data_IF_458258292022
#
_entry.id   IF_458258292022
#
_cell.length_a   1.000
_cell.length_b   1.000
_cell.length_c   1.000
_cell.angle_alpha   90.00
_cell.angle_beta   90.00
_cell.angle_gamma   90.00
#
_symmetry.space_group_name_H-M   'P 1'
#
loop_
_entity.id
_entity.type
_entity.pdbx_description
1 polymer ?
#
# COMPACT_ATOMS: atom_id res chain seq x y z
N UNK A 1 -16.71 -9.27 -7.94
CA UNK A 1 -16.65 -8.39 -8.67
C UNK A 1 -15.48 -9.01 -9.53
N UNK A 2 -16.33 -8.98 -10.76
CA UNK A 2 -14.90 -8.77 -11.81
C UNK A 2 -14.77 -7.45 -12.86
N UNK A 3 -13.74 -7.07 -13.01
CA UNK A 3 -13.23 -5.56 -13.16
C UNK A 3 -13.06 -6.37 -14.76
N UNK A 4 -13.71 -5.44 -15.83
CA UNK A 4 -13.35 -5.26 -17.16
C UNK A 4 -12.89 -3.84 -17.44
N UNK A 5 -12.13 -3.80 -18.22
CA UNK A 5 -11.16 -3.33 -19.18
C UNK A 5 -11.04 -3.55 -20.41
N UNK A 6 -11.04 -2.41 -21.47
CA UNK A 6 -11.22 -2.89 -22.71
C UNK A 6 -11.13 -4.20 -23.30
N UNK A 7 -13.00 -4.68 -23.05
CA UNK A 7 -13.64 -5.96 -23.56
C UNK A 7 -12.53 -7.27 -22.52
N UNK A 8 -11.42 -7.29 -21.99
CA UNK A 8 -10.79 -8.13 -21.28
C UNK A 8 -11.07 -8.19 -19.86
N UNK A 9 -11.76 -9.16 -19.25
CA UNK A 9 -12.14 -9.67 -17.73
C UNK A 9 -11.04 -10.00 -17.33
N UNK A 10 -10.51 -9.10 -15.83
CA UNK A 10 -9.56 -9.81 -15.10
C UNK A 10 -10.20 -10.51 -13.92
N UNK A 11 -9.80 -11.84 -13.70
CA UNK A 11 -9.71 -12.27 -12.00
C UNK A 11 -9.23 -11.19 -11.43
N UNK A 12 -10.04 -10.41 -10.56
CA UNK A 12 -9.09 -9.84 -8.82
C UNK A 12 -8.96 -11.27 -8.56
N UNK A 13 -7.88 -11.78 -7.71
CA UNK A 13 -7.83 -12.37 -6.55
C UNK A 13 -7.29 -10.74 -5.72
N UNK A 14 -8.40 -10.84 -4.49
CA UNK A 14 -7.89 -9.97 -3.59
C UNK A 14 -6.88 -10.44 -2.86
N UNK A 15 -6.13 -9.76 -2.52
CA UNK A 15 -5.21 -10.54 -1.36
C UNK A 15 -6.18 -10.25 -0.01
N UNK A 16 -6.50 -11.91 0.83
CA UNK A 16 -7.00 -11.87 2.15
C UNK A 16 -5.80 -11.29 2.80
N UNK A 17 -5.95 -10.36 3.72
CA UNK A 17 -5.32 -9.84 4.26
C UNK A 17 -6.25 -9.83 5.64
N UNK A 18 -5.24 -10.75 6.60
CA UNK A 18 -5.86 -10.73 8.05
C UNK A 18 -5.82 -9.48 8.91
N UNK A 19 -7.04 -8.82 9.32
CA UNK A 19 -6.75 -7.82 10.08
C UNK A 19 -7.23 -7.46 11.23
N UNK A 20 -6.76 -7.08 12.37
CA UNK A 20 -6.99 -6.10 13.41
C UNK A 20 -7.93 -5.11 13.20
N UNK A 21 -9.41 -4.79 13.86
CA UNK A 21 -9.73 -3.81 14.15
C UNK A 21 -9.14 -2.45 14.86
N UNK A 22 -8.82 -1.73 14.70
CA UNK A 22 -8.67 -0.20 15.24
C UNK A 22 -9.37 0.60 15.65
N UNK A 23 -9.49 0.97 17.17
CA UNK A 23 -10.25 2.10 17.44
C UNK A 23 -10.17 3.42 16.95
N UNK A 24 -9.46 3.53 15.99
CA UNK A 24 -8.81 4.93 15.62
C UNK A 24 -9.38 5.14 14.68
N UNK A 25 -10.09 6.43 14.57
CA UNK A 25 -11.00 7.01 12.99
C UNK A 25 -9.98 8.33 12.58
N UNK A 26 -9.78 8.10 11.60
CA UNK A 26 -9.05 9.00 10.83
C UNK A 26 -9.72 10.21 10.02
N UNK A 27 -9.97 11.72 9.98
CA UNK A 27 -10.18 12.42 9.17
C UNK A 27 -9.21 13.18 8.19
N UNK A 28 -9.71 13.13 6.94
CA UNK A 28 -8.65 13.80 5.47
C UNK A 28 -9.70 14.30 4.60
N UNK A 29 -9.39 15.33 4.16
CA UNK A 29 -10.13 16.28 3.39
C UNK A 29 -11.50 16.41 3.22
N UNK A 30 -11.80 15.99 4.80
CA UNK A 30 -13.59 15.68 4.45
C UNK A 30 -13.67 14.57 4.75
N UNK A 31 -13.10 13.25 4.51
CA UNK A 31 -13.40 12.36 4.38
C UNK A 31 -12.95 11.23 6.16
N UNK A 32 -13.92 10.53 6.13
CA UNK A 32 -13.54 9.69 7.17
C UNK A 32 -13.28 8.29 6.98
N UNK A 33 -12.12 7.79 7.92
CA UNK A 33 -11.15 6.83 7.43
C UNK A 33 -11.22 5.83 8.59
N UNK A 34 -10.85 4.86 8.86
CA UNK A 34 -11.28 3.77 9.75
C UNK A 34 -10.19 2.97 9.19
N UNK A 35 -8.92 2.86 10.02
CA UNK A 35 -7.81 2.32 9.77
C UNK A 35 -8.13 0.61 10.48
N UNK A 36 -7.75 -0.19 9.79
CA UNK A 36 -7.42 -1.61 10.13
C UNK A 36 -6.13 -1.92 10.28
N UNK A 37 -5.36 -2.91 11.21
CA UNK A 37 -4.19 -3.29 11.20
C UNK A 37 -3.89 -4.49 10.54
N UNK A 38 -3.05 -4.98 9.85
CA UNK A 38 -2.69 -6.17 9.58
C UNK A 38 -1.84 -7.05 10.28
N UNK A 39 -2.41 -8.31 10.58
CA UNK A 39 -1.55 -8.74 11.66
C UNK A 39 -0.24 -9.69 11.28
N UNK A 40 -0.47 -9.90 9.59
CA UNK A 40 0.78 -10.94 8.71
C UNK A 40 0.90 -9.49 7.94
N UNK A 41 1.79 -8.12 7.79
CA UNK A 41 1.90 -7.53 6.84
C UNK A 41 2.32 -8.00 5.63
N UNK A 42 2.58 -7.71 4.52
CA UNK A 42 3.56 -8.18 3.60
C UNK A 42 4.59 -7.85 3.97
N UNK A 43 5.87 -8.53 3.54
CA UNK A 43 7.21 -7.69 3.28
C UNK A 43 6.93 -6.17 2.59
N UNK A 44 7.97 -5.47 3.27
CA UNK A 44 7.65 -4.16 2.41
C UNK A 44 8.25 -4.20 0.71
N UNK A 45 7.61 -4.27 -0.05
CA UNK A 45 8.10 -4.43 -1.72
C UNK A 45 9.36 -3.04 -1.22
N UNK A 46 10.73 -3.25 -1.18
CA UNK A 46 11.95 -2.06 -1.69
C UNK A 46 11.53 -1.42 -2.68
N UNK A 47 11.00 -0.38 -3.01
CA UNK A 47 10.52 0.04 -4.69
C UNK A 47 11.86 1.39 -4.15
N UNK A 48 12.32 0.77 -4.60
CA UNK A 48 13.81 1.64 -4.84
C UNK A 48 13.20 3.09 -5.81
N UNK A 49 13.51 4.25 -5.02
CA UNK A 49 12.25 5.84 -5.73
C UNK A 49 13.54 5.80 -7.16
N UNK A 50 12.50 5.17 -8.00
CA UNK A 50 13.76 5.42 -9.45
C UNK A 50 13.13 7.19 -9.86
N UNK A 51 14.05 8.01 -10.04
CA UNK A 51 13.88 9.36 -10.32
C UNK A 51 14.50 9.73 -11.49
N UNK A 52 13.84 10.06 -12.51
CA UNK A 52 14.66 10.07 -14.03
C UNK A 52 15.45 9.36 -14.91
N UNK A 53 15.10 7.70 -14.48
CA UNK A 53 15.53 6.51 -15.09
C UNK A 53 17.01 6.20 -13.59
N UNK A 54 17.37 7.22 -12.50
CA UNK A 54 18.44 6.76 -11.30
C UNK A 54 17.21 6.09 -10.56
N UNK A 55 18.40 4.65 -9.86
CA UNK A 55 17.74 4.37 -8.66
C UNK A 55 17.84 5.01 -7.42
N UNK A 56 17.16 5.72 -6.78
CA UNK A 56 17.45 6.26 -5.67
C UNK A 56 17.88 5.53 -4.36
N UNK A 57 18.09 4.61 -3.60
CA UNK A 57 18.25 4.77 -2.37
C UNK A 57 18.97 5.48 -1.07
N UNK A 58 17.82 5.35 -0.32
CA UNK A 58 17.72 6.25 0.76
C UNK A 58 18.80 5.76 2.09
N UNK A 59 19.72 4.93 1.62
CA UNK A 59 20.73 4.35 2.35
C UNK A 59 21.62 5.52 2.93
N UNK A 60 21.43 7.00 3.38
CA UNK A 60 22.61 7.46 4.02
C UNK A 60 22.56 7.82 5.23
N UNK A 61 23.34 6.83 5.87
CA UNK A 61 23.39 7.03 7.51
C UNK A 61 23.90 8.79 7.21
N UNK A 62 23.92 9.45 7.83
CA UNK A 62 24.24 11.05 8.21
C UNK A 62 24.85 10.95 9.29
N UNK A 63 26.14 10.55 9.28
CA UNK A 63 27.09 10.42 10.42
C UNK A 63 27.56 12.04 10.60
N UNK A 64 27.30 12.66 11.65
CA UNK A 64 27.58 14.19 12.04
C UNK A 64 29.43 13.96 12.40
#
# INVERSE_FOLDING_TARGET
MKLTYRGVTYEVNPAHLNVKETAAVAHYRGAEYHPHQALNPPAPKDQGIVYRGAEYHPNLTFSF
#
